data_IF_993272898347
#
_entry.id   IF_993272898347
#
_cell.length_a   1.000
_cell.length_b   1.000
_cell.length_c   1.000
_cell.angle_alpha   90.00
_cell.angle_beta   90.00
_cell.angle_gamma   90.00
#
_symmetry.space_group_name_H-M   'P 1'
#
loop_
_entity.id
_entity.type
_entity.pdbx_description
1 polymer ?
#
# COMPACT_ATOMS: atom_id res chain seq x y z
N UNK A 1 -29.21 -0.91 18.54
CA UNK A 1 -28.25 0.35 17.96
C UNK A 1 -27.16 0.35 18.80
N UNK A 2 -26.29 0.80 19.89
CA UNK A 2 -25.21 0.72 19.75
C UNK A 2 -24.40 -0.77 19.73
N UNK A 3 -25.16 -2.16 20.52
CA UNK A 3 -24.84 -3.61 20.49
C UNK A 3 -24.78 -3.89 18.96
N UNK A 4 -24.87 -3.24 18.14
CA UNK A 4 -25.14 -3.70 16.92
C UNK A 4 -24.26 -3.20 15.81
N UNK A 5 -23.79 -2.03 16.50
CA UNK A 5 -22.54 -1.36 16.15
C UNK A 5 -21.14 -1.74 16.58
N UNK A 6 -21.08 -2.04 17.59
CA UNK A 6 -20.18 -2.66 17.85
C UNK A 6 -19.81 -4.46 17.33
N UNK A 7 -21.17 -4.88 17.01
CA UNK A 7 -21.11 -6.46 16.99
C UNK A 7 -20.64 -6.20 15.24
N UNK A 8 -20.58 -5.24 14.28
CA UNK A 8 -20.79 -4.80 13.05
C UNK A 8 -19.01 -4.58 13.09
N UNK A 9 -18.36 -3.99 13.84
CA UNK A 9 -17.23 -3.64 14.57
C UNK A 9 -16.45 -5.29 14.82
N UNK A 10 -16.81 -6.19 15.42
CA UNK A 10 -16.15 -7.24 16.15
C UNK A 10 -16.30 -7.88 14.47
N UNK A 11 -17.60 -8.35 13.94
CA UNK A 11 -17.35 -9.18 12.31
C UNK A 11 -16.02 -8.55 11.81
N UNK A 12 -16.24 -7.30 11.40
CA UNK A 12 -15.06 -6.65 10.37
C UNK A 12 -13.44 -7.12 10.88
N UNK A 13 -13.43 -7.03 12.31
CA UNK A 13 -12.38 -7.70 12.81
C UNK A 13 -12.03 -9.03 12.27
N UNK A 14 -13.30 -9.98 12.55
CA UNK A 14 -12.67 -11.13 12.58
C UNK A 14 -12.96 -11.79 10.76
N UNK A 15 -13.49 -11.00 9.81
CA UNK A 15 -13.36 -11.25 8.60
C UNK A 15 -11.75 -10.61 8.26
N UNK A 16 -11.06 -9.60 8.79
CA UNK A 16 -10.12 -9.19 8.65
C UNK A 16 -8.33 -10.26 8.39
N UNK A 17 -9.24 -10.69 10.61
CA UNK A 17 -8.31 -11.65 11.16
C UNK A 17 -8.24 -12.68 9.88
N UNK A 18 -9.50 -13.33 9.78
CA UNK A 18 -9.57 -14.61 9.19
C UNK A 18 -9.03 -14.67 8.20
N UNK A 19 -8.77 -13.53 6.77
CA UNK A 19 -8.62 -13.45 5.83
C UNK A 19 -7.29 -13.05 5.09
N UNK A 20 -6.94 -11.70 5.98
CA UNK A 20 -6.01 -11.16 5.68
C UNK A 20 -4.47 -11.34 6.53
N UNK A 21 -4.63 -11.62 7.47
CA UNK A 21 -3.82 -11.84 8.53
C UNK A 21 -2.23 -12.61 8.21
N UNK A 22 -2.94 -13.91 7.99
CA UNK A 22 -1.99 -15.06 7.65
C UNK A 22 -1.37 -15.05 6.56
N UNK A 23 -1.91 -14.97 5.33
CA UNK A 23 -1.56 -14.46 4.00
C UNK A 23 -0.74 -13.63 2.87
N UNK A 24 -1.36 -12.30 3.80
CA UNK A 24 -1.12 -10.98 3.58
C UNK A 24 0.21 -10.32 4.73
N UNK A 25 -0.60 -9.96 5.82
CA UNK A 25 0.23 -9.27 7.16
C UNK A 25 1.69 -9.73 7.19
N UNK A 26 1.52 -11.46 7.85
CA UNK A 26 3.07 -11.93 7.89
C UNK A 26 3.57 -12.05 7.14
N UNK A 27 3.53 -12.23 6.02
CA UNK A 27 4.57 -12.55 5.31
C UNK A 27 5.20 -10.65 4.86
N UNK A 28 4.42 -10.03 5.01
CA UNK A 28 4.47 -8.54 4.69
C UNK A 28 5.39 -7.84 5.73
N UNK A 29 5.03 -8.12 7.19
CA UNK A 29 6.38 -8.01 8.38
C UNK A 29 7.27 -8.87 7.74
N UNK A 30 7.45 -10.16 7.30
CA UNK A 30 8.72 -10.51 7.40
C UNK A 30 9.84 -9.77 6.35
N UNK A 31 8.72 -9.43 5.05
CA UNK A 31 9.53 -8.68 4.28
C UNK A 31 10.32 -7.29 4.48
N UNK A 32 9.42 -6.64 5.82
CA UNK A 32 10.25 -5.22 6.23
C UNK A 32 10.95 -5.30 7.61
N UNK A 33 10.86 -6.47 7.77
CA UNK A 33 12.15 -6.71 9.19
C UNK A 33 13.77 -7.23 7.79
N UNK A 34 13.07 -7.89 6.68
CA UNK A 34 14.54 -8.80 6.14
C UNK A 34 15.31 -7.41 5.08
N UNK A 35 14.10 -6.44 4.92
CA UNK A 35 14.55 -5.47 4.54
C UNK A 35 15.22 -4.65 5.22
N UNK A 36 15.32 -3.99 6.11
CA UNK A 36 15.92 -3.49 7.21
C UNK A 36 17.41 -4.15 7.85
N UNK A 37 16.88 -5.73 7.66
CA UNK A 37 18.07 -6.45 8.20
C UNK A 37 19.74 -6.86 7.28
N UNK A 38 18.98 -7.19 6.19
CA UNK A 38 19.72 -8.10 4.96
C UNK A 38 19.89 -7.19 3.57
N UNK A 39 19.22 -5.79 3.27
CA UNK A 39 20.00 -4.66 2.36
C UNK A 39 20.72 -3.68 2.52
N UNK A 40 21.74 -3.73 2.17
CA UNK A 40 22.86 -2.77 2.07
C UNK A 40 21.74 -1.45 2.16
N UNK A 41 22.26 -0.46 3.16
CA UNK A 41 21.23 1.24 3.32
C UNK A 41 22.62 2.24 2.15
N UNK A 42 23.71 1.53 1.93
CA UNK A 42 24.40 1.95 0.52
C UNK A 42 23.68 1.91 -0.60
N UNK A 43 23.31 0.93 -1.09
CA UNK A 43 22.56 0.92 -1.95
C UNK A 43 21.06 1.69 -2.57
N UNK A 44 20.22 1.69 -1.32
CA UNK A 44 19.49 1.65 -1.15
C UNK A 44 19.08 3.65 -1.43
N UNK A 45 20.29 4.26 -0.65
CA UNK A 45 20.67 5.47 -0.55
C UNK A 45 20.91 6.17 -2.04
N UNK A 46 21.89 5.16 -3.23
CA UNK A 46 22.10 5.47 -4.18
C UNK A 46 21.44 5.82 -5.48
N UNK A 47 20.26 4.48 -5.52
CA UNK A 47 18.97 4.48 -5.89
C UNK A 47 17.73 5.30 -5.80
N UNK A 48 17.48 5.14 -4.70
CA UNK A 48 16.03 5.77 -3.84
C UNK A 48 16.43 6.60 -2.98
N UNK A 49 17.58 6.96 -2.20
CA UNK A 49 17.88 7.82 -0.85
C UNK A 49 17.55 9.12 -1.65
N UNK A 50 17.62 10.48 -0.76
CA UNK A 50 17.76 11.88 -1.25
C UNK A 50 18.25 12.27 -1.87
N UNK A 51 19.60 11.67 -2.38
CA UNK A 51 20.26 12.18 -3.52
C UNK A 51 20.54 11.53 -4.64
N UNK A 52 18.98 10.65 -4.49
CA UNK A 52 19.18 9.99 -6.36
C UNK A 52 18.53 10.97 -6.76
N UNK A 53 18.75 11.25 -8.20
CA UNK A 53 17.77 11.42 -9.40
C UNK A 53 16.13 10.83 -9.12
N UNK A 54 15.41 12.11 -8.66
CA UNK A 54 14.11 11.70 -8.54
C UNK A 54 13.46 11.69 -9.55
N UNK A 55 13.20 11.56 -10.68
CA UNK A 55 12.52 11.38 -11.83
C UNK A 55 12.94 9.61 -12.01
N UNK A 56 14.35 9.34 -12.00
CA UNK A 56 14.60 7.60 -12.05
C UNK A 56 13.78 6.28 -10.51
N UNK A 57 14.09 7.76 -9.17
CA UNK A 57 13.28 7.12 -8.15
C UNK A 57 11.77 6.89 -8.10
N UNK A 58 11.12 7.86 -8.45
CA UNK A 58 10.25 7.37 -8.45
C UNK A 58 9.65 7.02 -9.52
N UNK A 59 9.89 6.58 -10.94
CA UNK A 59 9.96 5.98 -11.88
C UNK A 59 9.81 4.16 -11.53
N UNK A 60 11.23 4.30 -11.21
CA UNK A 60 11.43 2.80 -10.69
C UNK A 60 10.47 2.47 -9.20
N UNK A 61 9.95 3.12 -8.17
CA UNK A 61 9.46 3.14 -6.82
C UNK A 61 7.94 2.96 -7.69
N UNK A 62 7.30 3.76 -9.09
CA UNK A 62 5.79 3.24 -9.52
C UNK A 62 6.14 2.19 -9.96
N UNK A 63 6.64 1.67 -10.63
CA UNK A 63 6.75 0.53 -11.76
C UNK A 63 6.56 -0.72 -10.94
N UNK A 64 8.24 -0.33 -9.75
CA UNK A 64 7.89 -1.82 -8.65
C UNK A 64 6.75 -2.01 -7.92
N UNK A 65 5.75 -0.77 -7.57
CA UNK A 65 4.96 -0.30 -7.00
C UNK A 65 3.38 -1.73 -7.82
N UNK A 66 3.30 -1.49 -9.28
CA UNK A 66 2.36 -2.06 -9.96
C UNK A 66 2.40 -3.76 -10.06
N UNK A 67 3.68 -4.01 -9.78
CA UNK A 67 3.58 -5.50 -9.95
C UNK A 67 3.42 -5.80 -7.89
N UNK A 68 3.73 -5.14 -7.32
CA UNK A 68 3.55 -5.67 -5.83
C UNK A 68 1.60 -5.54 -5.50
N UNK A 69 1.24 -7.38 -5.77
CA UNK A 69 -0.33 -7.37 -5.61
C UNK A 69 -0.01 -7.29 -3.95
N UNK A 70 -0.50 -6.01 -3.54
CA UNK A 70 -0.19 -5.75 -1.78
C UNK A 70 -1.96 -5.08 -1.65
N UNK A 71 -2.21 -5.22 -0.49
CA UNK A 71 -3.32 -4.38 -0.07
C UNK A 71 -2.62 -3.33 0.62
N UNK A 72 -3.03 -2.12 1.22
CA UNK A 72 -2.52 -1.02 1.89
C UNK A 72 -1.86 -1.40 3.27
N UNK A 73 -2.50 -2.03 4.00
CA UNK A 73 -2.01 -2.70 4.97
C UNK A 73 -0.86 -3.30 5.14
N UNK A 74 -0.50 -3.95 3.71
CA UNK A 74 0.35 -5.00 3.84
C UNK A 74 1.87 -4.07 3.36
N UNK A 75 1.92 -2.90 2.30
CA UNK A 75 2.71 -2.12 1.72
C UNK A 75 2.77 -0.83 3.26
N UNK A 76 2.40 -0.56 3.67
CA UNK A 76 2.67 -0.15 5.24
C UNK A 76 3.85 -0.70 5.90
N UNK A 77 4.27 -1.68 6.22
CA UNK A 77 5.44 -1.98 6.49
C UNK A 77 6.53 -2.32 5.63
N UNK A 78 6.05 -2.77 4.23
CA UNK A 78 7.36 -2.68 2.92
C UNK A 78 7.85 -1.56 3.11
N UNK A 79 6.97 -0.20 2.82
CA UNK A 79 7.63 1.26 2.43
C UNK A 79 8.09 1.58 3.73
N UNK A 80 7.73 1.39 4.93
CA UNK A 80 8.11 1.73 5.92
C UNK A 80 9.62 1.19 5.86
N UNK A 81 9.72 -0.43 5.97
CA UNK A 81 10.88 -0.30 5.51
C UNK A 81 12.14 -0.36 4.62
N UNK A 82 11.73 -0.33 3.54
CA UNK A 82 12.20 0.71 3.13
C UNK A 82 12.64 2.24 3.13
N UNK A 83 11.84 2.73 3.54
CA UNK A 83 12.16 4.32 4.70
C UNK A 83 13.33 4.17 5.79
N UNK A 84 13.27 3.40 6.25
CA UNK A 84 13.93 3.07 7.53
C UNK A 84 15.03 2.35 7.22
N UNK A 85 15.59 2.09 5.70
CA UNK A 85 16.71 1.54 5.27
C UNK A 85 17.43 2.72 4.44
N UNK A 86 17.05 3.99 4.02
CA UNK A 86 17.19 5.01 3.99
C UNK A 86 16.74 5.98 2.71
N UNK A 87 15.93 5.12 2.03
CA UNK A 87 14.76 5.25 0.69
C UNK A 87 14.46 7.07 0.90
N UNK A 88 14.43 7.52 0.10
CA UNK A 88 13.74 9.21 0.02
C UNK A 88 12.24 8.93 0.75
N UNK A 89 11.73 9.99 1.01
CA UNK A 89 10.62 10.14 2.04
C UNK A 89 9.04 10.13 0.29
N UNK A 90 9.92 10.50 -0.53
CA UNK A 90 8.84 10.34 -1.61
C UNK A 90 8.78 8.71 -2.41
N UNK A 91 9.87 8.30 -2.54
CA UNK A 91 9.57 6.96 -3.20
C UNK A 91 9.11 6.07 -1.82
N UNK A 92 9.12 6.17 -0.57
CA UNK A 92 7.91 5.81 0.15
C UNK A 92 6.76 5.83 0.07
N UNK A 93 6.40 7.06 0.09
CA UNK A 93 4.69 7.73 -0.18
C UNK A 93 4.55 7.56 -1.44
N UNK A 94 5.19 7.07 -2.42
CA UNK A 94 4.68 6.71 -4.02
C UNK A 94 4.80 5.18 -4.00
N UNK A 95 5.07 4.37 -3.58
CA UNK A 95 5.33 2.62 -2.76
C UNK A 95 3.97 2.56 -2.16
N UNK A 96 3.74 3.47 -1.41
CA UNK A 96 2.41 4.00 -0.27
C UNK A 96 0.92 3.72 -1.14
N UNK A 97 1.69 4.73 -2.03
CA UNK A 97 0.34 5.23 -2.82
C UNK A 97 -0.14 4.04 -4.31
N UNK A 98 1.35 4.17 -5.02
CA UNK A 98 0.58 2.92 -6.15
C UNK A 98 0.53 1.71 -5.74
N UNK A 99 1.00 0.80 -4.85
CA UNK A 99 0.34 -0.44 -4.99
C UNK A 99 -0.40 -1.10 -4.49
N UNK A 100 -1.18 -0.13 -3.62
CA UNK A 100 -2.90 -0.45 -3.44
C UNK A 100 -3.24 0.15 -4.52
N UNK A 101 -3.28 1.08 -5.01
CA UNK A 101 -4.11 2.22 -5.75
C UNK A 101 -4.44 1.68 -7.35
N UNK A 102 -2.99 0.89 -7.77
CA UNK A 102 -3.43 0.48 -9.54
C UNK A 102 -2.48 -0.72 -9.51
N UNK A 103 -2.10 -1.65 -8.42
CA UNK A 103 -1.66 -2.68 -8.59
C UNK A 103 -2.10 -3.72 -9.65
N UNK A 104 -1.52 -4.67 -10.83
CA UNK A 104 -1.25 -5.52 -11.82
C UNK A 104 -2.82 -6.25 -11.42
N UNK A 105 -3.42 -6.76 -10.40
CA UNK A 105 -4.59 -7.62 -10.36
C UNK A 105 -5.86 -6.59 -9.93
N UNK A 106 -5.32 -5.49 -9.30
CA UNK A 106 -6.71 -4.55 -9.12
C UNK A 106 -7.20 -3.69 -11.05
N UNK A 107 -5.68 -3.83 -11.54
CA UNK A 107 -5.96 -3.13 -13.30
C UNK A 107 -6.82 -4.19 -13.73
N UNK A 108 -6.68 -5.60 -13.44
CA UNK A 108 -7.39 -6.48 -14.35
C UNK A 108 -8.88 -6.71 -13.84
N UNK A 109 -8.79 -6.67 -12.72
CA UNK A 109 -10.36 -6.65 -12.01
C UNK A 109 -11.09 -5.71 -12.24
N UNK A 110 -10.41 -4.33 -12.66
CA UNK A 110 -10.94 -2.61 -13.24
C UNK A 110 -11.45 -3.43 -14.56
N UNK A 111 -10.12 -4.11 -15.10
CA UNK A 111 -10.66 -3.92 -16.73
C UNK A 111 -11.49 -5.06 -17.62
N UNK A 112 -12.14 -6.22 -16.20
CA UNK A 112 -13.13 -7.02 -16.44
C UNK A 112 -14.06 -6.98 -16.28
N UNK A 113 -14.56 -6.01 -14.84
CA UNK A 113 -16.05 -5.17 -15.04
C UNK A 113 -16.53 -3.82 -15.36
N UNK A 114 -15.03 -3.03 -14.99
CA UNK A 114 -15.40 -1.54 -15.32
C UNK A 114 -15.01 -0.98 -16.85
N UNK A 115 -14.73 -2.09 -17.82
CA UNK A 115 -13.91 -1.43 -18.99
C UNK A 115 -12.67 -1.10 -19.23
N UNK A 116 -11.97 -0.86 -20.38
CA UNK A 116 -11.00 -0.62 -21.11
C UNK A 116 -10.13 1.05 -20.27
N UNK A 117 -11.24 1.78 -20.62
CA UNK A 117 -11.27 3.05 -20.37
C UNK A 117 -11.05 3.30 -19.18
N UNK A 118 -11.96 2.55 -18.61
CA UNK A 118 -11.50 2.92 -16.90
C UNK A 118 -10.07 2.35 -15.88
N UNK A 119 -9.77 1.40 -16.43
CA UNK A 119 -8.35 0.77 -16.22
C UNK A 119 -7.16 1.94 -16.92
N UNK A 120 -7.12 2.55 -18.34
CA UNK A 120 -6.37 3.37 -18.34
C UNK A 120 -6.25 5.15 -17.73
N UNK A 121 -7.64 5.33 -17.33
CA UNK A 121 -7.74 6.69 -16.75
C UNK A 121 -7.39 5.99 -15.25
N UNK A 122 -7.58 4.83 -14.72
CA UNK A 122 -6.74 4.54 -13.03
C UNK A 122 -5.25 4.27 -13.15
N UNK A 123 -4.65 3.85 -14.39
CA UNK A 123 -3.38 3.64 -14.53
C UNK A 123 -2.87 5.59 -14.88
N UNK A 124 -3.13 6.32 -15.93
CA UNK A 124 -2.49 7.57 -15.86
C UNK A 124 -2.55 8.65 -14.55
N UNK A 125 -3.88 8.01 -13.64
CA UNK A 125 -4.01 9.15 -12.89
C UNK A 125 -3.37 8.51 -11.67
N UNK A 126 -3.27 7.14 -11.47
CA UNK A 126 -2.45 6.98 -10.62
C UNK A 126 -0.76 7.44 -10.19
N UNK A 127 -0.33 7.38 -11.55
CA UNK A 127 1.00 7.56 -11.89
C UNK A 127 1.26 9.34 -11.94
N UNK A 128 0.20 9.98 -11.99
CA UNK A 128 0.10 11.59 -12.12
C UNK A 128 0.02 11.99 -10.76
N UNK A 129 -0.76 11.07 -9.45
CA UNK A 129 -0.63 11.24 -8.52
C UNK A 129 0.09 10.66 -7.87
N UNK A 130 1.26 9.53 -8.13
CA UNK A 130 2.12 9.15 -7.69
C UNK A 130 3.63 10.20 -7.72
N UNK A 131 3.67 10.62 -8.74
CA UNK A 131 4.99 11.83 -9.20
C UNK A 131 4.48 12.85 -7.94
N UNK A 132 3.20 13.47 -8.28
CA UNK A 132 2.91 14.89 -7.43
C UNK A 132 3.26 14.63 -6.33
N UNK A 133 2.68 13.41 -5.38
CA UNK A 133 2.41 12.94 -4.00
C UNK A 133 3.97 12.76 -3.52
N UNK A 134 4.59 12.54 -4.38
CA UNK A 134 6.17 12.25 -4.50
C UNK A 134 7.08 13.46 -4.16
N UNK A 135 7.03 14.23 -5.15
CA UNK A 135 7.13 15.39 -4.91
C UNK A 135 7.02 16.39 -3.78
N UNK A 136 5.63 16.07 -3.78
CA UNK A 136 4.83 17.55 -2.34
C UNK A 136 5.54 16.93 -0.92
N UNK A 137 5.82 15.30 -0.44
CA UNK A 137 6.33 14.89 0.18
C UNK A 137 8.10 15.02 0.06
N UNK A 138 8.73 15.18 -0.80
CA UNK A 138 10.10 15.34 -0.49
C UNK A 138 10.15 17.33 -0.30
N UNK A 139 9.34 18.05 -1.13
CA UNK A 139 9.61 19.19 -0.89
C UNK A 139 9.15 19.99 0.36
N UNK A 140 8.33 19.01 1.37
CA UNK A 140 8.04 19.64 2.67
C UNK A 140 8.74 18.64 3.24
N UNK A 141 9.32 17.78 3.60
CA UNK A 141 10.11 16.70 4.29
C UNK A 141 11.85 16.56 4.20
N UNK A 142 11.90 16.87 3.07
CA UNK A 142 13.56 16.26 2.70
C UNK A 142 14.16 17.69 2.97
N UNK A 143 14.67 17.71 4.30
CA UNK A 143 16.09 18.86 4.38
C UNK A 143 17.12 18.17 3.36
N UNK A 144 17.96 19.38 2.69
CA UNK A 144 19.07 18.82 1.86
C UNK A 144 19.88 18.70 3.22
N UNK A 145 20.31 17.31 2.78
CA UNK A 145 21.80 16.70 3.54
C UNK A 145 22.67 18.11 4.04
N UNK A 146 23.29 18.40 5.04
CA UNK A 146 24.65 18.97 4.85
C UNK A 146 25.80 18.39 4.50
N UNK A 147 25.97 18.75 3.07
CA UNK A 147 26.51 18.07 2.43
C UNK A 147 27.85 17.38 2.41
N UNK A 148 28.39 18.06 3.21
CA UNK A 148 29.95 17.39 3.43
C UNK A 148 30.18 16.52 4.30
N UNK A 149 29.46 15.39 5.12
CA UNK A 149 29.28 14.59 6.16
C UNK A 149 29.13 13.67 5.40
N UNK A 150 27.86 13.35 4.55
CA UNK A 150 27.44 12.35 3.91
C UNK A 150 28.22 11.85 2.74
N UNK A 151 28.80 12.63 2.15
CA UNK A 151 29.41 12.23 1.30
C UNK A 151 31.16 11.91 1.15
N UNK A 152 31.77 11.93 2.03
CA UNK A 152 32.74 11.82 2.76
C UNK A 152 32.27 10.49 3.24
N UNK A 153 31.78 9.65 3.83
CA UNK A 153 31.38 8.46 4.31
C UNK A 153 31.14 7.60 3.44
N UNK A 154 30.36 7.90 2.28
CA UNK A 154 29.68 7.36 1.44
C UNK A 154 30.99 7.19 0.34
N UNK A 155 31.94 7.81 -0.19
CA UNK A 155 33.25 7.81 -0.43
C UNK A 155 34.67 6.85 -0.12
N UNK A 156 34.04 6.66 1.09
CA UNK A 156 35.33 5.27 1.75
C UNK A 156 35.07 4.35 2.04
N UNK A 157 34.03 4.03 1.29
CA UNK A 157 32.95 2.94 1.09
C UNK A 157 32.68 2.01 -0.08
N UNK A 158 33.28 2.91 -0.91
CA UNK A 158 32.63 2.26 -2.58
C UNK A 158 33.80 1.12 -2.78
N UNK A 159 34.40 0.23 -2.27
CA UNK A 159 34.78 -1.25 -3.02
C UNK A 159 33.67 -1.80 -3.65
N UNK A 160 33.94 -2.04 -4.66
CA UNK A 160 33.06 -3.07 -5.75
C UNK A 160 32.61 -4.54 -5.10
N UNK A 161 31.38 -4.03 -3.57
CA UNK A 161 30.71 -5.15 -3.02
C UNK A 161 29.40 -5.73 -3.72
N UNK A 162 29.13 -6.89 -4.36
CA UNK A 162 27.95 -7.23 -4.61
C UNK A 162 26.90 -6.71 -3.95
N UNK A 163 26.05 -5.78 -4.40
CA UNK A 163 24.88 -5.09 -3.89
C UNK A 163 23.83 -5.85 -2.59
N UNK A 164 23.78 -6.61 -2.94
CA UNK A 164 23.19 -7.93 -2.26
C UNK A 164 23.28 -8.91 -2.05
N UNK A 165 24.12 -9.95 -0.89
CA UNK A 165 24.72 -11.36 -1.00
C UNK A 165 23.87 -11.89 -1.53
N UNK A 166 23.98 -13.23 -2.81
CA UNK A 166 22.84 -13.94 -3.12
C UNK A 166 22.44 -14.79 -2.28
N UNK A 167 22.93 -14.94 -1.45
CA UNK A 167 21.74 -15.70 -0.07
C UNK A 167 20.61 -14.75 0.58
N UNK A 168 20.73 -13.31 0.59
CA UNK A 168 19.60 -12.82 0.93
C UNK A 168 19.08 -12.13 0.45
N UNK A 169 19.19 -12.09 -1.34
CA UNK A 169 18.40 -11.81 -2.43
C UNK A 169 17.31 -12.85 -2.28
N UNK A 170 17.89 -14.44 -2.40
CA UNK A 170 17.21 -15.49 -2.36
C UNK A 170 16.25 -15.15 -1.29
N UNK A 171 16.56 -15.29 -0.24
CA UNK A 171 15.63 -15.10 0.94
C UNK A 171 14.65 -14.08 0.61
N UNK A 172 15.03 -12.94 0.46
CA UNK A 172 14.11 -11.57 -0.14
C UNK A 172 12.61 -12.26 -1.39
N UNK A 173 13.41 -12.89 -2.23
CA UNK A 173 12.57 -13.61 -3.51
C UNK A 173 11.90 -14.56 -2.71
N UNK A 174 11.97 -14.86 -2.27
CA UNK A 174 11.07 -16.43 -0.88
C UNK A 174 10.10 -15.58 -0.68
N UNK A 175 10.50 -14.95 0.23
CA UNK A 175 9.18 -13.90 1.47
C UNK A 175 8.66 -13.41 0.18
N UNK A 176 8.84 -12.75 -1.13
CA UNK A 176 7.79 -12.07 -1.87
C UNK A 176 7.08 -13.01 -2.77
N UNK A 177 7.59 -14.35 -2.79
CA UNK A 177 6.82 -15.02 -3.45
C UNK A 177 5.72 -15.90 -2.63
N UNK A 178 6.00 -16.03 -1.17
CA UNK A 178 5.44 -16.31 0.11
C UNK A 178 4.36 -15.01 0.03
N UNK A 179 4.35 -13.99 -0.40
CA UNK A 179 3.70 -12.76 -0.23
C UNK A 179 2.60 -12.50 -1.00
N UNK A 180 3.28 -12.63 -2.57
CA UNK A 180 2.48 -12.50 -3.92
C UNK A 180 1.78 -13.73 -4.10
N UNK A 181 2.41 -15.17 -3.89
CA UNK A 181 1.60 -16.28 -4.84
C UNK A 181 -0.10 -16.74 -4.38
N UNK A 182 -0.02 -16.80 -3.33
CA UNK A 182 -1.77 -16.60 -2.93
C UNK A 182 -3.12 -15.97 -3.54
N UNK A 183 -2.02 -14.74 -3.91
CA UNK A 183 -3.14 -13.81 -4.78
C UNK A 183 -2.86 -13.72 -5.77
N UNK A 184 -1.74 -14.25 -6.68
CA UNK A 184 -1.95 -14.81 -7.95
C UNK A 184 -2.29 -16.04 -8.65
N UNK A 185 -1.65 -17.39 -7.70
CA UNK A 185 -2.13 -18.07 -8.20
C UNK A 185 -3.98 -18.86 -7.93
N UNK A 186 -4.48 -18.27 -6.72
CA UNK A 186 -5.66 -18.89 -6.13
C UNK A 186 -6.47 -17.21 -6.51
N UNK A 187 -6.94 -17.01 -7.59
CA UNK A 187 -8.04 -15.84 -8.37
C UNK A 187 -9.43 -16.48 -7.58
N UNK A 188 -9.87 -17.48 -7.92
CA UNK A 188 -11.22 -17.91 -7.49
C UNK A 188 -10.98 -18.82 -6.15
N UNK A 189 -12.47 -19.29 -5.33
CA UNK A 189 -11.85 -20.56 -4.50
C UNK A 189 -11.92 -19.99 -3.12
N UNK A 190 -12.42 -21.20 -2.66
CA UNK A 190 -12.35 -20.95 -0.52
C UNK A 190 -10.96 -20.37 -0.40
N UNK A 191 -11.01 -19.71 0.78
CA UNK A 191 -9.53 -19.25 1.22
C UNK A 191 -8.66 -20.08 1.48
N UNK A 192 -8.77 -21.05 2.48
CA UNK A 192 -7.94 -22.18 2.35
C UNK A 192 -6.76 -22.99 1.50
N UNK A 193 -7.16 -22.72 0.00
CA UNK A 193 -6.41 -22.98 -0.84
C UNK A 193 -5.42 -21.55 -1.12
N UNK A 194 -5.78 -20.55 -0.64
CA UNK A 194 -4.72 -19.21 0.26
C UNK A 194 -3.74 -19.40 0.83
N UNK A 195 -4.15 -20.00 1.77
CA UNK A 195 -3.77 -20.95 2.89
C UNK A 195 -2.50 -21.92 2.76
N UNK A 196 -2.74 -22.88 1.71
CA UNK A 196 -2.26 -23.58 1.63
C UNK A 196 -0.83 -23.64 0.34
N UNK A 197 -1.31 -22.68 -0.54
CA UNK A 197 0.20 -22.16 -1.43
C UNK A 197 0.97 -20.90 -0.65
N UNK A 198 0.30 -20.33 0.41
CA UNK A 198 1.04 -19.30 1.53
C UNK A 198 2.21 -20.58 2.30
N UNK A 199 1.40 -21.54 2.60
CA UNK A 199 2.26 -22.24 3.54
C UNK A 199 3.51 -23.12 3.20
N UNK A 200 2.89 -23.75 1.55
CA UNK A 200 4.27 -23.98 0.96
C UNK A 200 5.45 -22.85 0.49
N UNK A 201 5.25 -21.87 -0.01
CA UNK A 201 5.99 -20.62 -0.21
C UNK A 201 6.69 -20.85 1.26
N UNK A 202 6.41 -20.51 2.48
CA UNK A 202 6.63 -20.37 3.56
C UNK A 202 7.19 -21.26 3.94
N UNK A 203 6.97 -22.40 3.84
CA UNK A 203 7.57 -23.85 4.46
C UNK A 203 9.51 -23.84 3.38
N UNK A 204 8.97 -23.09 2.47
CA UNK A 204 10.40 -23.45 2.02
C UNK A 204 11.33 -22.05 2.19
N UNK A 205 11.03 -21.14 2.30
CA UNK A 205 11.52 -19.87 2.73
C UNK A 205 11.69 -19.94 3.93
N UNK A 206 11.50 -20.93 5.13
CA UNK A 206 11.79 -21.30 6.26
C UNK A 206 13.08 -22.19 6.37
N UNK A 207 12.44 -23.23 5.24
CA UNK A 207 14.28 -24.30 5.27
C UNK A 207 15.19 -23.97 4.70
N UNK A 208 14.99 -22.73 3.73
CA UNK A 208 16.15 -21.98 3.18
C UNK A 208 16.84 -21.06 3.91
N UNK A 209 16.00 -20.27 4.74
CA UNK A 209 16.38 -19.60 6.08
C UNK A 209 17.11 -20.26 7.28
N UNK A 210 16.74 -21.33 7.60
CA UNK A 210 17.73 -22.19 8.88
C UNK A 210 18.94 -22.67 7.98
N UNK A 211 18.93 -23.27 6.95
CA UNK A 211 20.55 -23.96 5.60
C UNK A 211 21.67 -22.51 5.70
N UNK A 212 20.49 -21.63 5.20
CA UNK A 212 22.10 -20.63 3.95
C UNK A 212 21.97 -19.54 5.17
N UNK A 213 21.33 -18.96 6.03
CA UNK A 213 21.55 -17.86 6.74
C UNK A 213 21.98 -17.67 8.25
N UNK A 214 23.33 -16.87 8.79
CA UNK A 214 23.08 -17.32 10.17
C UNK A 214 22.30 -17.06 11.43
N UNK A 215 22.46 -17.78 12.66
CA UNK A 215 20.93 -17.54 13.41
C UNK A 215 21.10 -16.16 14.03
N UNK A 216 22.11 -15.77 14.29
CA UNK A 216 22.55 -13.95 14.33
C UNK A 216 21.47 -13.51 13.76
N UNK A 217 21.82 -13.37 12.55
CA UNK A 217 21.05 -12.74 11.37
C UNK A 217 19.38 -13.15 11.65
N UNK A 218 19.38 -14.27 11.73
CA UNK A 218 17.64 -15.07 11.88
C UNK A 218 16.94 -14.28 12.65
N UNK A 219 17.76 -14.27 14.00
CA UNK A 219 17.33 -13.48 15.27
C UNK A 219 17.12 -11.98 14.93
N UNK A 220 18.10 -10.98 14.40
CA UNK A 220 17.94 -9.80 14.00
C UNK A 220 16.73 -9.41 13.18
N UNK A 221 16.35 -10.48 12.38
CA UNK A 221 15.30 -10.43 11.37
C UNK A 221 13.88 -10.09 11.82
N UNK A 222 14.22 -11.29 13.11
CA UNK A 222 12.80 -11.74 13.59
C UNK A 222 12.55 -10.72 14.65
N UNK A 223 13.35 -10.32 15.42
CA UNK A 223 13.38 -8.95 16.32
C UNK A 223 13.11 -7.57 15.43
N UNK A 224 13.74 -7.53 14.13
CA UNK A 224 12.92 -6.12 13.02
C UNK A 224 11.42 -6.48 12.90
N UNK A 225 11.06 -7.75 12.63
CA UNK A 225 9.84 -8.34 12.13
C UNK A 225 9.21 -8.21 13.32
N UNK A 226 8.81 -8.55 14.51
CA UNK A 226 8.33 -7.80 15.74
C UNK A 226 8.08 -7.27 16.14
N UNK A 227 9.09 -6.17 15.71
CA UNK A 227 9.12 -4.47 15.93
C UNK A 227 7.71 -3.70 15.48
N UNK A 228 7.67 -4.00 14.04
CA UNK A 228 7.02 -3.26 12.70
C UNK A 228 5.51 -4.63 13.09
N UNK A 229 5.50 -5.60 13.42
CA UNK A 229 3.81 -6.10 14.40
C UNK A 229 3.45 -5.13 15.29
N UNK A 230 4.65 -4.87 16.53
CA UNK A 230 4.02 -4.37 17.40
C UNK A 230 3.43 -2.81 17.05
N UNK A 231 4.06 -2.23 15.81
CA UNK A 231 4.20 -0.85 16.20
C UNK A 231 2.93 -0.93 15.39
N UNK A 232 2.12 -1.42 14.56
CA UNK A 232 1.21 -1.20 12.85
C UNK A 232 0.30 -1.92 13.13
N UNK A 233 0.11 -3.46 14.11
CA UNK A 233 -1.27 -4.46 13.74
C UNK A 233 -2.25 -3.71 14.96
N UNK A 234 -2.14 -3.20 16.15
CA UNK A 234 -3.01 -3.19 16.59
C UNK A 234 -3.73 -1.98 15.96
N UNK A 235 -2.66 -0.65 15.73
CA UNK A 235 -3.52 0.31 15.06
C UNK A 235 -4.52 -0.28 13.81
N UNK A 236 -4.70 -1.39 13.18
CA UNK A 236 -4.69 -1.62 11.85
C UNK A 236 -6.18 -2.20 12.60
N UNK A 237 -6.10 -2.98 13.54
CA UNK A 237 -7.09 -3.73 14.01
C UNK A 237 -7.72 -2.77 14.72
N UNK A 238 -7.71 -1.70 15.54
CA UNK A 238 -8.08 -0.38 16.07
C UNK A 238 -9.21 0.55 14.65
N UNK A 239 -8.49 0.28 13.81
CA UNK A 239 -8.90 0.95 12.08
C UNK A 239 -9.80 0.16 11.82
N UNK A 240 -10.06 -0.77 11.49
CA UNK A 240 -10.97 -1.60 11.01
C UNK A 240 -12.01 -2.06 11.45
N UNK A 241 -12.16 -2.07 13.11
CA UNK A 241 -13.04 -2.16 13.91
C UNK A 241 -13.93 -0.81 13.75
N UNK A 242 -13.50 0.56 13.81
CA UNK A 242 -13.98 1.65 13.18
C UNK A 242 -14.64 1.55 12.07
N UNK A 243 -14.15 1.16 11.12
CA UNK A 243 -14.49 1.49 9.98
C UNK A 243 -15.74 0.05 9.65
N UNK A 244 -15.82 -1.17 10.36
CA UNK A 244 -16.85 -1.58 10.58
C UNK A 244 -17.94 -0.86 11.26
N UNK A 245 -18.13 -0.17 12.17
CA UNK A 245 -19.19 0.46 12.90
C UNK A 245 -19.54 1.70 11.87
N UNK A 246 -18.46 2.47 11.07
CA UNK A 246 -18.76 3.45 9.83
C UNK A 246 -19.65 3.00 9.04
N UNK A 247 -19.45 1.41 8.66
CA UNK A 247 -20.35 0.78 7.32
C UNK A 247 -21.27 0.41 7.78
N UNK A 248 -21.64 0.39 8.49
CA UNK A 248 -23.75 0.08 9.40
C UNK A 248 -24.01 1.46 9.31
N UNK A 249 -23.63 2.31 9.38
CA UNK A 249 -24.18 3.81 9.47
C UNK A 249 -24.28 4.37 8.35
N UNK A 250 -23.76 4.18 7.25
CA UNK A 250 -23.93 4.42 5.75
C UNK A 250 -25.04 4.00 5.35
N UNK A 251 -26.38 5.38 4.99
CA UNK A 251 -27.55 4.62 4.08
C UNK A 251 -27.50 4.64 2.79
N UNK A 252 -27.84 4.16 2.09
CA UNK A 252 -27.82 3.43 0.56
C UNK A 252 -28.32 4.73 -0.32
N UNK A 253 -29.09 5.55 -0.01
CA UNK A 253 -30.05 6.27 -0.16
C UNK A 253 -28.85 7.97 -0.61
N UNK A 254 -27.63 7.71 0.37
CA UNK A 254 -26.85 9.34 0.25
C UNK A 254 -26.00 8.67 -1.02
N UNK A 255 -25.89 7.45 -1.40
CA UNK A 255 -25.06 7.34 -3.03
C UNK A 255 -25.38 8.12 -3.82
N UNK A 256 -26.76 7.93 -4.30
CA UNK A 256 -27.61 8.42 -5.36
C UNK A 256 -27.38 10.14 -5.49
N UNK A 257 -27.35 10.74 -4.28
CA UNK A 257 -28.03 11.58 -4.58
C UNK A 257 -26.50 12.53 -4.42
N UNK A 258 -25.60 11.96 -3.62
CA UNK A 258 -23.86 12.49 -3.19
C UNK A 258 -22.98 12.11 -4.20
N UNK A 259 -23.03 11.14 -4.54
CA UNK A 259 -22.17 10.46 -5.77
C UNK A 259 -22.63 10.24 -7.18
N UNK A 260 -23.92 10.59 -7.54
CA UNK A 260 -24.77 10.95 -9.54
C UNK A 260 -23.62 12.11 -9.43
N UNK A 261 -23.39 12.38 -10.86
CA UNK A 261 -22.83 13.08 -11.74
C UNK A 261 -21.20 13.41 -12.20
N UNK A 262 -21.08 14.66 -12.32
CA UNK A 262 -19.79 14.77 -12.80
C UNK A 262 -19.41 16.03 -11.74
N UNK A 263 -19.97 16.32 -10.99
CA UNK A 263 -19.53 17.46 -10.22
C UNK A 263 -18.44 17.40 -9.54
N UNK A 264 -17.87 18.04 -9.26
CA UNK A 264 -16.51 18.16 -8.08
C UNK A 264 -17.00 18.18 -6.85
N UNK A 265 -17.93 17.93 -6.22
CA UNK A 265 -18.77 17.60 -5.01
C UNK A 265 -19.14 16.33 -4.88
N UNK A 266 -19.36 15.49 -6.26
CA UNK A 266 -19.16 14.25 -6.41
C UNK A 266 -17.91 13.25 -6.56
N UNK A 267 -17.07 13.96 -6.96
CA UNK A 267 -15.94 13.80 -7.22
C UNK A 267 -15.41 13.33 -5.17
N UNK A 268 -15.37 14.82 -4.84
CA UNK A 268 -14.87 15.01 -3.53
C UNK A 268 -15.56 13.87 -2.21
N UNK A 269 -16.81 13.59 -2.45
CA UNK A 269 -17.70 12.91 -1.57
C UNK A 269 -17.26 11.28 -1.72
N UNK A 270 -17.02 10.69 -2.83
CA UNK A 270 -16.51 9.40 -3.72
C UNK A 270 -14.96 9.39 -2.95
N UNK A 271 -14.31 10.43 -3.22
CA UNK A 271 -13.20 10.61 -2.54
C UNK A 271 -13.00 9.96 -1.21
N UNK A 272 -13.81 10.85 -0.43
CA UNK A 272 -14.03 11.13 1.31
C UNK A 272 -14.15 9.88 1.75
N UNK A 273 -15.59 8.83 1.08
CA UNK A 273 -15.56 7.97 1.58
C UNK A 273 -14.93 6.72 1.29
N UNK A 274 -14.23 7.01 -0.22
CA UNK A 274 -13.06 5.85 -0.46
C UNK A 274 -11.75 6.04 1.30
N UNK A 275 -11.43 6.96 1.17
CA UNK A 275 -10.36 7.59 2.01
C UNK A 275 -10.82 7.07 4.06
N UNK A 276 -12.43 7.18 3.95
CA UNK A 276 -12.39 6.64 5.34
C UNK A 276 -12.56 5.02 5.53
N UNK A 277 -13.14 4.85 4.05
CA UNK A 277 -13.74 3.49 3.63
C UNK A 277 -12.50 2.31 4.10
N UNK A 278 -12.72 0.92 4.28
CA UNK A 278 -11.61 0.23 4.19
C UNK A 278 -12.18 -0.89 3.23
N UNK A 279 -11.63 -1.15 1.94
CA UNK A 279 -11.24 -2.05 0.99
C UNK A 279 -10.78 -3.05 1.07
N UNK A 280 -10.41 -4.16 0.26
CA UNK A 280 -9.84 -5.29 0.04
C UNK A 280 -9.73 -4.45 -1.47
N UNK A 281 -8.81 -5.08 -2.03
CA UNK A 281 -7.98 -4.47 -3.25
C UNK A 281 -8.74 -5.25 -4.53
N UNK A 282 -9.40 -6.43 -4.10
CA UNK A 282 -10.23 -7.28 -5.16
C UNK A 282 -11.68 -7.02 -5.00
N UNK A 283 -12.15 -6.46 -4.34
CA UNK A 283 -13.72 -6.22 -3.49
C UNK A 283 -13.93 -4.71 -4.12
N UNK A 284 -13.39 -3.96 -4.53
CA UNK A 284 -13.20 -2.11 -4.85
C UNK A 284 -13.87 -2.47 -5.98
N UNK A 285 -13.51 -3.10 -7.27
CA UNK A 285 -13.79 -3.10 -8.63
C UNK A 285 -15.18 -3.26 -8.96
N UNK A 286 -16.14 -4.59 -8.39
CA UNK A 286 -17.54 -5.01 -8.03
C UNK A 286 -17.94 -4.27 -7.21
N UNK A 287 -17.92 -3.44 -6.02
CA UNK A 287 -18.49 -2.47 -5.12
C UNK A 287 -18.96 -1.55 -6.08
N UNK A 288 -17.87 -0.98 -7.15
CA UNK A 288 -18.15 0.89 -7.74
C UNK A 288 -18.70 0.04 -9.09
N UNK A 289 -18.83 -1.01 -9.46
CA UNK A 289 -19.45 -1.69 -10.30
C UNK A 289 -21.15 -1.39 -9.51
N UNK A 290 -21.49 -2.13 -8.81
CA UNK A 290 -22.70 -1.92 -7.94
C UNK A 290 -23.06 -0.24 -7.73
N UNK A 291 -22.30 0.71 -7.22
CA UNK A 291 -22.47 1.90 -6.80
C UNK A 291 -22.60 2.66 -8.67
N UNK A 292 -21.96 2.53 -9.58
CA UNK A 292 -22.61 2.91 -10.60
C UNK A 292 -23.65 2.53 -11.36
N UNK A 293 -24.32 1.14 -11.13
CA UNK A 293 -25.25 0.70 -11.20
C UNK A 293 -26.80 1.69 -10.73
N UNK A 294 -26.35 2.22 -9.74
CA UNK A 294 -26.91 2.93 -8.83
C UNK A 294 -26.84 4.31 -8.96
N UNK A 295 -26.57 4.85 -10.02
CA UNK A 295 -26.56 6.00 -10.12
C UNK A 295 -25.16 6.89 -10.23
N UNK A 296 -23.95 5.78 -9.46
CA UNK A 296 -22.59 7.34 -9.28
C UNK A 296 -22.40 6.84 -10.71
N UNK A 297 -21.77 8.61 -10.93
CA UNK A 297 -20.87 8.86 -12.00
C UNK A 297 -19.20 7.95 -12.23
N UNK A 298 -19.07 8.26 -13.54
CA UNK A 298 -17.98 7.44 -13.90
C UNK A 298 -16.52 8.71 -13.06
N UNK A 299 -16.50 9.52 -12.87
CA UNK A 299 -15.30 10.89 -13.11
C UNK A 299 -15.51 10.22 -11.10
N UNK A 300 -15.72 10.39 -10.21
CA UNK A 300 -16.77 9.50 -8.63
C UNK A 300 -16.08 8.00 -8.88
N UNK A 301 -16.37 7.27 -9.75
CA UNK A 301 -16.30 6.21 -9.73
C UNK A 301 -14.53 6.24 -9.78
N UNK A 302 -13.80 6.53 -10.65
CA UNK A 302 -12.83 6.58 -10.78
C UNK A 302 -11.73 7.33 -9.14
N UNK A 303 -12.42 8.03 -9.14
CA UNK A 303 -11.57 8.62 -7.36
C UNK A 303 -12.18 7.82 -6.26
N UNK A 304 -12.95 7.17 -6.25
CA UNK A 304 -13.10 6.17 -4.99
C UNK A 304 -12.55 4.93 -5.68
N UNK A 305 -12.00 4.49 -6.65
CA UNK A 305 -11.09 2.97 -7.22
C UNK A 305 -9.21 3.59 -6.77
N UNK A 306 -9.30 4.86 -6.99
CA UNK A 306 -7.81 5.13 -6.46
C UNK A 306 -7.77 5.43 -5.16
N UNK A 307 -8.67 5.88 -4.27
CA UNK A 307 -8.41 6.17 -2.72
C UNK A 307 -8.60 5.14 -2.10
N UNK A 308 -9.59 4.31 -2.38
CA UNK A 308 -10.21 3.77 -1.29
C UNK A 308 -9.37 2.77 -0.75
N UNK A 309 -8.37 2.16 -1.46
CA UNK A 309 -7.55 0.69 -1.34
C UNK A 309 -6.48 1.75 -1.14
N UNK A 310 -6.16 3.10 -1.35
CA UNK A 310 -4.69 3.74 -1.05
C UNK A 310 -4.79 4.58 0.04
N UNK A 311 -5.95 4.97 0.55
CA UNK A 311 -5.56 6.00 1.51
C UNK A 311 -7.43 4.87 2.75
N UNK A 312 -7.23 4.28 4.02
CA UNK A 312 -8.62 3.88 4.35
C UNK A 312 -8.30 4.69 6.03
N UNK A 313 -9.02 4.62 6.77
CA UNK A 313 -8.88 5.41 8.32
C UNK A 313 -7.78 4.23 8.96
N UNK A 314 -7.86 2.69 8.97
CA UNK A 314 -6.97 2.13 9.51
C UNK A 314 -5.70 2.34 8.86
N UNK A 315 -5.30 3.09 7.79
CA UNK A 315 -3.74 3.02 7.71
C UNK A 315 -3.81 4.73 7.61
N UNK A 316 -4.63 5.48 8.02
CA UNK A 316 -3.92 6.53 8.85
C UNK A 316 -3.20 6.59 9.99
N UNK A 317 -3.79 6.03 10.48
CA UNK A 317 -3.40 5.40 11.93
C UNK A 317 -1.98 5.06 12.35
N UNK A 318 -2.07 4.20 11.36
CA UNK A 318 -0.05 3.32 11.29
C UNK A 318 0.78 4.36 10.16
N UNK A 319 0.08 5.13 9.32
CA UNK A 319 0.87 5.56 8.38
C UNK A 319 1.37 7.22 9.49
N UNK A 320 0.49 7.29 10.25
CA UNK A 320 0.44 8.59 11.32
C UNK A 320 2.13 7.97 12.55
N UNK A 321 1.72 6.83 13.11
CA UNK A 321 2.57 6.18 13.85
C UNK A 321 4.02 5.90 13.18
N UNK A 322 4.23 5.33 12.24
CA UNK A 322 5.00 4.97 11.55
C UNK A 322 6.11 6.00 10.68
N UNK A 323 5.67 6.87 10.50
CA UNK A 323 6.29 7.99 9.59
C UNK A 323 6.17 9.19 9.98
N UNK A 324 5.47 9.19 11.11
CA UNK A 324 5.18 10.80 11.89
C UNK A 324 3.47 11.25 11.59
N UNK A 325 2.79 11.79 12.72
CA UNK A 325 1.83 12.31 12.44
C UNK A 325 1.85 13.59 11.50
N UNK A 326 3.29 14.34 11.24
CA UNK A 326 3.14 15.44 10.35
C UNK A 326 3.32 15.17 9.10
N UNK A 327 3.90 13.96 8.72
CA UNK A 327 3.47 13.65 7.31
C UNK A 327 2.71 13.05 6.88
N UNK A 328 1.94 12.56 7.66
CA UNK A 328 0.51 11.85 7.40
C UNK A 328 -0.65 12.98 7.06
N UNK A 329 -0.83 13.82 8.05
CA UNK A 329 -1.08 14.99 8.00
C UNK A 329 -1.14 15.94 6.71
N UNK A 330 0.45 15.54 6.27
CA UNK A 330 0.66 16.06 4.63
C UNK A 330 -0.09 15.34 3.65
N UNK A 331 0.40 13.96 3.66
CA UNK A 331 -0.18 13.05 2.84
C UNK A 331 -1.68 12.78 2.49
N UNK A 332 -2.28 12.45 3.65
CA UNK A 332 -3.93 12.33 3.26
C UNK A 332 -4.77 13.26 2.53
N UNK A 333 -4.47 15.00 2.78
CA UNK A 333 -5.76 16.05 2.64
C UNK A 333 -4.77 15.73 1.11
N UNK A 334 -3.40 15.34 0.71
CA UNK A 334 -2.97 15.59 -0.34
C UNK A 334 -3.56 14.76 -1.32
N UNK A 335 -3.62 13.50 -1.12
CA UNK A 335 -4.20 12.34 -1.70
C UNK A 335 -6.06 12.46 -2.10
N UNK A 336 -6.71 13.47 -0.96
CA UNK A 336 -7.97 13.83 -0.80
C UNK A 336 -8.07 14.83 -2.06
N UNK A 337 -7.24 16.14 -2.10
CA UNK A 337 -7.52 16.53 -2.88
C UNK A 337 -7.55 16.35 -4.69
N UNK A 338 -6.07 15.27 -4.55
CA UNK A 338 -5.74 15.14 -6.21
C UNK A 338 -6.78 13.78 -6.18
N UNK A 339 -7.20 12.99 -5.74
CA UNK A 339 -8.25 12.07 -6.14
C UNK A 339 -9.77 12.79 -6.22
N UNK A 340 -10.06 13.40 -5.72
CA UNK A 340 -10.84 14.94 -5.92
C UNK A 340 -10.83 16.02 -7.06
N UNK A 341 -9.46 16.08 -7.47
CA UNK A 341 -9.38 16.78 -8.93
C UNK A 341 -9.28 15.75 -10.14
N UNK A 342 -8.79 14.87 -10.06
CA UNK A 342 -8.85 13.74 -10.75
C UNK A 342 -9.69 12.88 -11.55
N UNK A 343 -10.67 12.48 -10.41
CA UNK A 343 -12.18 12.16 -10.36
C UNK A 343 -13.25 13.11 -11.14
N UNK A 344 -13.17 14.30 -11.12
CA UNK A 344 -14.21 16.01 -11.53
C UNK A 344 -12.88 15.89 -12.99
N UNK A 345 -11.88 15.67 -13.35
CA UNK A 345 -11.45 16.19 -14.39
C UNK A 345 -11.63 14.71 -15.37
N UNK A 346 -11.59 13.57 -15.05
CA UNK A 346 -11.72 12.60 -15.89
C UNK A 346 -13.24 12.57 -16.49
N UNK A 347 -14.22 12.62 -15.14
CA UNK A 347 -15.78 12.55 -15.34
C UNK A 347 -16.30 13.65 -16.44
N UNK A 348 -15.71 14.49 -16.84
CA UNK A 348 -15.88 15.92 -17.40
C UNK A 348 -15.32 16.01 -18.84
N UNK A 349 -14.04 15.21 -18.75
CA UNK A 349 -13.25 15.41 -20.25
C UNK A 349 -13.22 14.13 -20.85
N UNK A 350 -12.90 13.27 -20.19
CA UNK A 350 -12.52 11.48 -20.89
C UNK A 350 -14.24 10.78 -20.21
N UNK A 351 -14.41 10.91 -19.67
CA UNK A 351 -15.69 9.82 -19.75
C UNK A 351 -17.05 10.69 -20.41
#
# INVERSE_FOLDING_TARGET
MIKELLMAGLLALEDYIAKHVITCLIPAFLLAGAMVTFIDKTVIIKYLGSEANKIRSFSLASISSFLLAACSCTVIPVASGLYYTGASIGVAFIILWVAPAANILALIYTGAILGTKMVLSRIVSALLMAFIVGWIMVLVFERKPKESLLKAELKAEFGEKSIIPKKYLILIILILLSLLSPNYLVRSGPYWHKVLVWAFFTFIMVIYAIINIPKEKISDWLRETWWFIRLIFPLLLLGVFIVGIIGKILPEEWIKTWLGGKSLSASFFATFIGAVSYFATMTEAPFVDTLMKLGMGKGPALALLLTGPGISLPNWLAIAKVFGVKKALVYIPTIIILGTLVGWFFGNFIF
#
